data_IF_041607238696
#
_entry.id   IF_041607238696
#
_cell.length_a   1.000
_cell.length_b   1.000
_cell.length_c   1.000
_cell.angle_alpha   90.00
_cell.angle_beta   90.00
_cell.angle_gamma   90.00
#
_symmetry.space_group_name_H-M   'P 1'
#
loop_
_entity.id
_entity.type
_entity.pdbx_description
1 polymer ?
#
# COMPACT_ATOMS: atom_id res chain seq x y z
N UNK A 1 0.99 22.40 16.60
CA UNK A 1 1.83 21.28 16.23
C UNK A 1 1.37 20.12 16.04
N UNK A 2 1.50 19.61 15.18
CA UNK A 2 0.84 18.12 14.77
C UNK A 2 2.30 17.13 15.16
N UNK A 3 1.95 16.42 15.94
CA UNK A 3 2.56 15.20 16.36
C UNK A 3 2.97 14.47 15.43
N UNK A 4 4.30 14.33 14.90
CA UNK A 4 4.12 12.82 14.16
C UNK A 4 3.61 11.75 15.25
N UNK A 5 3.04 10.64 14.42
CA UNK A 5 3.07 9.39 14.95
C UNK A 5 4.01 8.72 15.40
N UNK A 6 4.96 8.50 16.12
CA UNK A 6 6.41 7.89 16.25
C UNK A 6 6.13 6.22 15.43
N UNK A 7 4.97 5.57 15.95
CA UNK A 7 4.58 4.01 15.12
C UNK A 7 4.15 4.02 13.35
N UNK A 8 4.01 5.30 12.77
CA UNK A 8 4.03 4.97 11.65
C UNK A 8 5.17 4.81 10.46
N UNK A 9 5.74 3.52 10.52
CA UNK A 9 6.42 2.81 9.97
C UNK A 9 6.74 3.76 8.28
N UNK A 10 5.02 4.14 7.49
CA UNK A 10 5.23 4.02 6.27
C UNK A 10 4.16 5.10 6.10
N UNK A 11 4.21 6.57 5.29
CA UNK A 11 3.09 6.93 4.97
C UNK A 11 3.31 7.36 3.61
N UNK A 12 2.69 6.83 2.79
CA UNK A 12 2.63 7.43 1.36
C UNK A 12 1.38 8.52 1.23
N UNK A 13 1.56 9.89 0.46
CA UNK A 13 0.45 10.79 0.28
C UNK A 13 0.01 10.70 -1.65
N UNK A 14 1.15 10.06 -1.49
CA UNK A 14 0.53 10.57 -3.05
C UNK A 14 1.22 11.95 -3.75
N UNK A 15 1.36 12.81 -3.42
CA UNK A 15 1.06 14.41 -3.62
C UNK A 15 2.34 14.75 -4.69
N UNK A 16 2.17 14.25 -5.76
CA UNK A 16 2.97 14.78 -7.21
C UNK A 16 4.19 13.44 -7.25
N UNK A 17 4.18 12.03 -6.26
CA UNK A 17 5.39 11.18 -6.23
C UNK A 17 4.96 10.48 -5.58
N UNK A 18 5.86 9.20 -4.78
CA UNK A 18 5.92 8.12 -4.47
C UNK A 18 6.55 8.33 -2.97
N UNK A 19 6.57 9.43 -2.48
CA UNK A 19 7.53 9.86 -1.30
C UNK A 19 6.95 8.86 -0.44
N UNK A 20 7.58 8.85 0.52
CA UNK A 20 7.55 8.09 1.93
C UNK A 20 7.74 9.18 3.23
N UNK A 21 6.64 9.94 3.81
CA UNK A 21 7.42 10.38 4.67
C UNK A 21 7.81 10.10 6.28
N UNK A 22 8.17 8.81 6.04
CA UNK A 22 8.84 7.67 7.12
C UNK A 22 10.28 7.42 6.25
N UNK A 23 10.56 7.98 4.99
CA UNK A 23 11.99 7.54 4.20
C UNK A 23 12.11 6.18 3.87
N UNK A 24 11.06 5.65 3.35
CA UNK A 24 11.48 4.19 2.79
C UNK A 24 11.46 4.60 1.40
N UNK A 25 12.13 4.06 0.42
CA UNK A 25 12.03 4.08 -0.79
C UNK A 25 11.04 3.13 -2.01
N UNK A 26 9.82 3.43 -2.45
CA UNK A 26 8.83 2.70 -3.66
C UNK A 26 9.26 2.97 -4.77
N UNK A 27 9.31 2.10 -5.23
CA UNK A 27 9.51 1.42 -6.91
C UNK A 27 8.31 0.75 -7.24
N UNK A 28 7.16 1.83 -8.55
CA UNK A 28 6.55 1.08 -9.38
C UNK A 28 6.52 -0.01 -10.07
N UNK A 29 5.48 -1.19 -9.89
CA UNK A 29 6.20 -1.85 -10.99
C UNK A 29 4.65 -1.82 -11.92
N UNK A 30 5.20 -2.42 -13.29
CA UNK A 30 4.00 -2.82 -14.67
C UNK A 30 3.39 -1.53 -14.78
N UNK A 31 4.26 -0.09 -14.71
CA UNK A 31 3.40 1.25 -15.16
C UNK A 31 2.52 2.05 -13.96
N UNK A 32 2.63 0.98 -13.18
CA UNK A 32 2.07 1.86 -11.33
C UNK A 32 2.25 3.02 -11.28
N UNK A 33 1.38 4.45 -11.37
CA UNK A 33 1.61 5.63 -11.54
C UNK A 33 1.03 6.42 -10.37
N UNK A 34 1.30 7.88 -9.99
CA UNK A 34 0.34 8.59 -9.74
C UNK A 34 -0.58 9.68 -10.46
N UNK A 35 -2.01 9.29 -10.82
CA UNK A 35 -2.84 10.17 -11.03
C UNK A 35 -3.23 10.91 -10.34
N UNK A 36 -3.59 12.33 -11.29
CA UNK A 36 -4.68 13.26 -10.67
C UNK A 36 -6.06 12.85 -11.01
N UNK A 37 -6.56 12.27 -11.82
CA UNK A 37 -7.57 11.99 -12.71
C UNK A 37 -8.78 11.72 -11.20
N UNK A 38 -8.37 10.92 -10.19
CA UNK A 38 -8.87 10.45 -9.23
C UNK A 38 -8.60 10.83 -8.01
N UNK A 39 -8.49 11.72 -6.49
CA UNK A 39 -7.59 11.80 -5.46
C UNK A 39 -8.93 11.68 -4.17
N UNK A 40 -8.75 11.81 -3.09
CA UNK A 40 -9.50 12.12 -1.70
C UNK A 40 -8.90 12.94 -1.10
N UNK A 41 -7.32 13.41 -1.16
CA UNK A 41 -6.79 14.52 -0.37
C UNK A 41 -5.41 14.97 -1.77
N UNK A 42 -4.95 15.98 -1.16
CA UNK A 42 -3.61 16.66 -1.97
C UNK A 42 -3.55 16.43 -3.01
N UNK A 43 -4.58 16.16 -4.30
CA UNK A 43 -4.95 16.14 -5.81
C UNK A 43 -4.74 15.10 -6.81
N UNK A 44 -3.84 13.81 -6.44
CA UNK A 44 -3.84 12.75 -7.03
C UNK A 44 -3.67 11.95 -5.88
N UNK A 45 -3.50 10.90 -6.28
CA UNK A 45 -3.66 9.14 -5.95
C UNK A 45 -2.32 8.08 -6.55
N UNK A 46 -1.80 6.97 -5.84
CA UNK A 46 -1.76 6.10 -6.64
C UNK A 46 -3.02 4.91 -7.51
N UNK A 47 -2.67 5.26 -8.73
CA UNK A 47 -3.52 4.38 -9.89
C UNK A 47 -2.89 3.18 -10.09
N UNK A 48 -3.49 1.96 -10.08
CA UNK A 48 -3.34 0.87 -10.21
C UNK A 48 -4.68 0.46 -11.18
N UNK A 49 -4.29 -0.16 -12.34
CA UNK A 49 -5.37 -0.45 -13.57
C UNK A 49 -5.76 -2.03 -13.15
N UNK A 50 -5.94 -2.76 -11.85
CA UNK A 50 -6.54 -3.94 -11.67
C UNK A 50 -5.47 -5.05 -11.99
N UNK A 51 -4.25 -4.52 -13.05
CA UNK A 51 -3.24 -5.94 -13.76
C UNK A 51 -2.01 -6.04 -13.41
N UNK A 52 -1.68 -6.65 -12.55
CA UNK A 52 -0.21 -6.75 -12.36
C UNK A 52 0.42 -5.72 -11.49
N UNK A 53 -0.14 -4.42 -11.71
CA UNK A 53 0.41 -3.25 -10.92
C UNK A 53 0.27 -2.75 -9.31
N UNK A 54 1.80 -2.82 -8.76
CA UNK A 54 1.86 -2.80 -7.63
C UNK A 54 3.10 -1.65 -7.40
N UNK A 55 3.05 -1.17 -5.86
CA UNK A 55 4.54 -0.70 -5.35
C UNK A 55 5.42 -1.64 -4.64
N UNK A 56 6.36 -1.72 -4.56
CA UNK A 56 7.87 -2.87 -4.20
C UNK A 56 8.20 -1.99 -3.16
N UNK A 57 9.28 -1.97 -2.07
CA UNK A 57 10.25 -1.54 -1.20
C UNK A 57 11.06 -2.86 -1.15
N UNK A 58 12.56 -2.35 -1.12
CA UNK A 58 13.51 -3.30 -0.88
C UNK A 58 12.87 -3.60 1.13
N UNK A 59 13.53 -4.91 1.33
CA UNK A 59 13.09 -5.64 2.77
C UNK A 59 13.49 -4.82 3.60
N UNK A 60 12.89 -4.49 4.68
CA UNK A 60 12.94 -3.80 6.12
C UNK A 60 12.21 -4.52 7.18
N UNK A 61 12.84 -4.60 8.15
CA UNK A 61 12.41 -5.24 10.27
C UNK A 61 11.25 -3.67 10.15
N UNK A 62 11.16 -2.89 9.64
CA UNK A 62 9.70 -2.39 10.09
C UNK A 62 8.55 -2.62 9.78
N UNK A 63 8.55 -3.68 8.21
CA UNK A 63 7.51 -4.61 8.04
C UNK A 63 7.45 -5.83 8.50
N UNK A 64 8.04 -6.48 9.57
CA UNK A 64 8.41 -7.45 9.87
C UNK A 64 7.05 -7.16 11.14
N UNK A 65 6.11 -7.87 10.64
CA UNK A 65 4.60 -8.16 11.63
C UNK A 65 4.77 -9.08 12.68
N UNK A 66 5.19 -8.65 13.99
CA UNK A 66 5.17 -9.83 14.95
C UNK A 66 3.73 -10.19 15.59
N UNK A 67 3.81 -10.22 16.64
CA UNK A 67 2.50 -10.72 17.48
C UNK A 67 1.87 -9.42 18.09
N UNK A 68 2.55 -7.88 17.81
CA UNK A 68 1.69 -7.06 18.42
C UNK A 68 0.68 -6.70 17.45
N UNK A 69 -0.51 -5.60 18.01
CA UNK A 69 -0.97 -4.84 17.13
C UNK A 69 -0.57 -3.86 16.11
N UNK A 70 -1.07 -4.18 15.20
CA UNK A 70 -0.67 -2.65 14.22
C UNK A 70 -2.21 -2.33 13.46
N UNK A 71 -1.43 -1.43 12.71
CA UNK A 71 -2.57 -0.89 11.72
C UNK A 71 -2.34 -0.61 10.31
N UNK A 72 -2.76 -0.97 9.51
CA UNK A 72 -3.03 0.03 8.01
C UNK A 72 -4.24 0.55 7.70
N UNK A 73 -3.75 2.12 7.52
CA UNK A 73 -5.01 3.20 7.42
C UNK A 73 -4.91 3.36 5.79
N UNK A 74 -5.90 3.50 5.01
CA UNK A 74 -5.61 4.21 3.88
C UNK A 74 -7.26 4.72 3.06
N UNK A 75 -7.03 5.53 2.21
CA UNK A 75 -8.41 5.44 1.05
C UNK A 75 -8.03 4.63 0.07
N UNK A 76 -9.15 3.90 -0.44
CA UNK A 76 -9.26 3.35 -1.66
C UNK A 76 -10.63 3.79 -2.44
N UNK A 77 -10.24 3.82 -4.03
CA UNK A 77 -11.21 4.33 -5.00
C UNK A 77 -11.85 2.86 -5.67
N UNK A 78 -11.82 1.70 -5.63
CA UNK A 78 -11.84 0.69 -6.50
C UNK A 78 -12.92 1.42 -7.57
N UNK A 79 -12.45 1.12 -9.02
CA UNK A 79 -13.64 0.93 -10.43
C UNK A 79 -14.56 -0.18 -10.58
N UNK A 80 -13.95 -1.29 -9.82
CA UNK A 80 -15.41 -2.41 -9.65
C UNK A 80 -14.95 -3.34 -8.30
N UNK A 81 -15.26 -3.97 -7.87
CA UNK A 81 -15.06 -4.73 -7.20
C UNK A 81 -14.91 -6.66 -7.83
N UNK A 82 -13.89 -6.98 -7.50
CA UNK A 82 -13.47 -8.20 -8.35
C UNK A 82 -14.74 -9.27 -7.62
N UNK A 83 -15.31 -10.80 -8.61
CA UNK A 83 -15.89 -11.82 -8.17
C UNK A 83 -15.32 -12.67 -6.90
N UNK A 84 -14.62 -11.51 -5.89
CA UNK A 84 -14.16 -12.28 -4.47
C UNK A 84 -14.62 -11.04 -3.47
N UNK A 85 -15.05 -9.83 -3.52
CA UNK A 85 -15.26 -8.80 -2.98
C UNK A 85 -14.14 -7.86 -2.97
N UNK A 86 -13.42 -7.46 -3.45
CA UNK A 86 -12.41 -6.32 -3.79
C UNK A 86 -11.75 -6.50 -2.01
N UNK A 87 -11.01 -7.80 -2.30
CA UNK A 87 -9.70 -7.71 -1.06
C UNK A 87 -8.50 -6.60 -0.86
N UNK A 88 -8.94 -5.61 -0.36
CA UNK A 88 -8.04 -4.32 0.10
C UNK A 88 -7.00 -4.61 0.62
N UNK A 89 -7.11 -5.81 1.84
CA UNK A 89 -5.71 -6.04 2.64
C UNK A 89 -5.71 -7.75 2.25
N UNK A 90 -4.45 -8.44 2.19
CA UNK A 90 -4.87 -9.83 1.74
C UNK A 90 -3.70 -11.01 2.85
N UNK A 91 -4.12 -11.92 3.26
CA UNK A 91 -2.85 -13.22 3.62
C UNK A 91 -2.91 -13.35 2.99
N UNK A 92 -1.63 -13.98 2.21
CA UNK A 92 -1.21 -15.15 1.46
C UNK A 92 -1.38 -16.56 1.58
N UNK A 93 -1.62 -17.35 1.26
CA UNK A 93 -1.59 -18.19 1.92
C UNK A 93 -1.54 -19.62 0.71
N UNK A 94 0.03 -19.70 0.90
CA UNK A 94 0.32 -21.10 -0.07
C UNK A 94 0.12 -22.21 0.72
N UNK A 95 -0.63 -23.36 0.12
CA UNK A 95 -0.78 -24.25 0.45
C UNK A 95 0.36 -25.19 0.56
N UNK A 96 1.16 -25.27 1.05
CA UNK A 96 2.38 -26.61 1.58
C UNK A 96 3.80 -25.81 2.11
N UNK A 97 4.13 -24.39 1.94
CA UNK A 97 5.20 -23.72 2.51
C UNK A 97 4.45 -22.25 3.49
N UNK A 98 5.37 -22.72 4.55
CA UNK A 98 5.22 -21.68 5.66
C UNK A 98 5.23 -20.08 5.23
N UNK A 99 5.15 -19.58 4.29
CA UNK A 99 5.24 -18.08 4.07
C UNK A 99 3.91 -17.68 4.55
N UNK A 100 3.89 -16.59 5.38
CA UNK A 100 2.35 -16.02 5.53
C UNK A 100 3.31 -14.52 5.13
N UNK A 101 3.24 -14.43 3.59
CA UNK A 101 2.88 -12.82 3.28
C UNK A 101 1.49 -12.06 3.12
N UNK A 102 1.63 -10.89 4.04
CA UNK A 102 0.50 -9.94 3.47
C UNK A 102 0.71 -8.93 2.37
N UNK A 103 -0.48 -8.57 1.57
CA UNK A 103 -0.25 -7.93 0.79
C UNK A 103 -1.57 -6.90 0.58
N UNK A 104 -1.74 -5.49 0.44
CA UNK A 104 -2.11 -4.72 0.26
C UNK A 104 -2.70 -4.58 -1.41
N UNK A 105 -4.04 -5.22 -1.84
CA UNK A 105 -4.64 -5.26 -3.49
C UNK A 105 -5.41 -4.56 -3.82
N UNK A 106 -5.24 -4.13 -4.61
CA UNK A 106 -7.20 -3.26 -5.24
C UNK A 106 -7.25 -3.48 -6.81
#
# INVERSE_FOLDING_TARGET
MYEVDQYTVSLLHFDGGLTDESGKVWAAQNGATVSTTQSKFGGSSLYLNGINQCLTTPNNTDFDFGSGDFTIEGWVCPASTGKWGGVIVSKWYSAGEGSNSWSVSI
#
